data_IF_018075390282
#
_entry.id   IF_018075390282
#
_cell.length_a   1.000
_cell.length_b   1.000
_cell.length_c   1.000
_cell.angle_alpha   90.00
_cell.angle_beta   90.00
_cell.angle_gamma   90.00
#
_symmetry.space_group_name_H-M   'P 1'
#
loop_
_entity.id
_entity.type
_entity.pdbx_description
1 polymer ?
#
# COMPACT_ATOMS: atom_id res chain seq x y z
N UNK A 1 -18.64 5.72 15.26
CA UNK A 1 -19.04 4.32 15.00
C UNK A 1 -17.73 4.09 15.55
N UNK A 2 -17.62 2.99 16.16
CA UNK A 2 -17.05 1.56 17.07
C UNK A 2 -16.64 1.00 15.87
N UNK A 3 -15.64 0.44 15.29
CA UNK A 3 -15.84 -0.69 14.64
C UNK A 3 -14.34 -1.47 15.19
N UNK A 4 -15.19 -2.87 15.50
CA UNK A 4 -15.04 -4.40 16.33
C UNK A 4 -14.30 -5.23 15.21
N UNK A 5 -12.91 -5.17 15.38
CA UNK A 5 -11.91 -6.09 14.32
C UNK A 5 -11.40 -7.25 15.17
N UNK A 6 -11.74 -7.50 15.75
CA UNK A 6 -11.47 -9.11 17.09
C UNK A 6 -11.80 -9.98 16.42
N UNK A 7 -10.39 -10.54 16.55
CA UNK A 7 -10.31 -12.14 15.84
C UNK A 7 -10.32 -12.12 14.08
N UNK A 8 -10.59 -10.42 13.42
CA UNK A 8 -10.04 -10.68 12.09
C UNK A 8 -8.10 -10.97 12.34
N UNK A 9 -7.91 -11.21 11.18
CA UNK A 9 -6.41 -11.27 10.52
C UNK A 9 -6.48 -10.45 9.46
N UNK A 10 -5.01 -9.38 9.64
CA UNK A 10 -4.77 -8.44 8.47
C UNK A 10 -3.48 -8.64 8.07
N UNK A 11 -3.37 -8.52 6.46
CA UNK A 11 -1.85 -8.42 5.79
C UNK A 11 -2.33 -7.70 5.16
N UNK A 12 -0.76 -6.18 6.17
CA UNK A 12 -0.84 -4.82 5.24
C UNK A 12 0.39 -4.71 4.56
N UNK A 13 0.55 -4.90 3.43
CA UNK A 13 1.71 -4.26 2.53
C UNK A 13 2.47 -3.16 3.01
N UNK A 14 3.71 -2.77 2.66
CA UNK A 14 4.33 -1.71 2.49
C UNK A 14 4.25 -1.03 4.25
N UNK A 15 4.24 -2.14 5.35
CA UNK A 15 3.90 -1.02 6.57
C UNK A 15 4.77 -1.05 7.51
N UNK A 16 6.25 -0.76 7.16
CA UNK A 16 7.13 -0.53 8.10
C UNK A 16 7.20 0.80 8.59
N UNK A 17 6.63 1.77 7.83
CA UNK A 17 6.72 3.39 8.46
C UNK A 17 5.58 3.81 6.92
N UNK A 18 5.63 5.09 7.36
CA UNK A 18 4.42 5.97 6.43
C UNK A 18 2.93 5.47 6.49
N UNK A 19 2.31 5.38 5.85
CA UNK A 19 0.71 5.16 5.97
C UNK A 19 0.35 3.91 5.86
N UNK A 20 1.31 3.01 5.32
CA UNK A 20 1.11 1.37 5.25
C UNK A 20 0.87 0.86 6.67
N UNK A 21 1.86 1.67 7.86
CA UNK A 21 1.96 1.36 9.56
C UNK A 21 0.83 2.33 10.31
N UNK A 22 0.54 3.28 9.71
CA UNK A 22 -0.62 4.11 10.16
C UNK A 22 -2.11 2.97 9.88
N UNK A 23 -2.23 2.64 8.93
CA UNK A 23 -3.09 1.66 8.46
C UNK A 23 -3.06 0.19 9.45
N UNK A 24 -1.95 -0.08 9.36
CA UNK A 24 -1.93 -1.44 10.47
C UNK A 24 -1.62 -1.26 12.02
N UNK A 25 -1.58 0.16 12.46
CA UNK A 25 -1.56 0.34 13.43
C UNK A 25 -3.20 0.55 14.32
N UNK A 26 -3.97 1.39 12.96
CA UNK A 26 -5.39 1.86 12.99
C UNK A 26 -6.22 0.26 13.31
N UNK A 27 -5.90 -0.70 12.43
CA UNK A 27 -6.36 -1.84 12.54
C UNK A 27 -6.23 -2.76 13.87
N UNK A 28 -5.23 -2.99 14.34
CA UNK A 28 -4.86 -3.67 15.35
C UNK A 28 -5.14 -2.73 16.59
N UNK A 29 -5.48 -1.47 16.79
CA UNK A 29 -6.69 -0.77 18.03
C UNK A 29 -7.76 -1.26 18.40
N UNK A 30 -8.26 -1.52 16.37
CA UNK A 30 -9.28 -1.73 16.46
C UNK A 30 -10.14 -3.51 16.96
N UNK A 31 -8.62 -4.04 17.28
CA UNK A 31 -8.89 -5.01 17.45
C UNK A 31 -7.89 -6.41 16.71
N UNK A 32 -7.69 -6.25 15.61
CA UNK A 32 -7.33 -7.09 14.65
C UNK A 32 -6.27 -7.58 14.87
N UNK A 33 -5.49 -8.91 14.59
CA UNK A 33 -4.07 -9.57 14.46
C UNK A 33 -3.79 -9.10 13.27
N UNK A 34 -2.42 -8.26 12.93
CA UNK A 34 -1.95 -7.66 11.75
C UNK A 34 -0.41 -8.41 11.71
N UNK A 35 -0.20 -8.56 10.65
CA UNK A 35 0.73 -9.18 9.78
C UNK A 35 1.85 -7.85 8.94
N UNK A 36 2.83 -7.40 9.25
CA UNK A 36 3.30 -6.17 8.77
C UNK A 36 4.15 -7.04 7.69
N UNK A 37 4.32 -6.30 6.36
CA UNK A 37 5.08 -6.99 5.04
C UNK A 37 5.94 -5.61 4.44
N UNK A 38 7.32 -5.91 4.73
CA UNK A 38 8.39 -4.47 4.22
C UNK A 38 9.74 -5.62 4.30
N UNK A 39 10.53 -4.99 3.91
CA UNK A 39 12.12 -5.28 3.82
C UNK A 39 12.81 -4.84 4.83
N UNK A 40 12.78 -4.09 5.38
CA UNK A 40 13.42 -3.65 6.69
C UNK A 40 13.12 -4.29 8.17
N UNK A 41 13.65 -5.73 8.25
CA UNK A 41 13.76 -6.19 9.63
C UNK A 41 13.25 -5.46 10.61
N UNK A 42 14.54 -4.64 10.73
CA UNK A 42 14.95 -3.85 11.95
C UNK A 42 13.20 -2.91 12.50
N UNK A 43 12.98 -2.36 11.09
CA UNK A 43 11.82 -1.57 11.43
C UNK A 43 10.67 -2.18 11.68
N UNK A 44 9.94 -3.29 11.15
CA UNK A 44 9.39 -4.35 11.49
C UNK A 44 9.20 -5.08 12.53
N UNK A 45 10.57 -5.24 13.52
CA UNK A 45 10.45 -5.44 14.59
C UNK A 45 10.33 -4.80 15.78
N UNK A 46 10.88 -3.19 15.49
CA UNK A 46 10.62 -2.37 16.19
C UNK A 46 8.95 -1.91 16.61
N UNK A 47 8.24 -2.18 15.32
CA UNK A 47 7.06 -1.53 15.20
C UNK A 47 6.19 -2.76 15.68
N UNK A 48 6.38 -3.94 15.82
CA UNK A 48 5.74 -5.27 16.61
C UNK A 48 6.08 -4.94 18.01
N UNK A 49 6.61 -4.33 17.95
CA UNK A 49 7.05 -4.19 20.45
C UNK A 49 6.25 -3.03 20.33
N UNK A 50 6.40 -2.02 19.40
CA UNK A 50 5.00 -0.87 19.82
C UNK A 50 3.60 -1.16 19.32
N UNK A 51 3.17 -2.05 18.83
CA UNK A 51 2.12 -2.59 18.53
C UNK A 51 1.67 -3.44 19.57
N UNK A 52 2.27 -4.19 20.03
CA UNK A 52 1.96 -5.13 21.54
C UNK A 52 1.74 -4.44 22.45
N UNK A 53 2.69 -3.48 22.82
CA UNK A 53 2.60 -2.09 23.69
C UNK A 53 1.46 -1.45 23.80
N UNK A 54 0.55 -1.17 22.55
CA UNK A 54 -0.44 -0.60 22.37
C UNK A 54 -1.89 -1.92 22.80
N UNK A 55 -1.97 -2.51 21.96
CA UNK A 55 -2.77 -3.83 21.80
C UNK A 55 -3.07 -4.96 23.01
N UNK A 56 -1.57 -5.23 23.82
CA UNK A 56 -1.72 -6.19 24.56
C UNK A 56 -1.55 -7.82 24.21
N UNK A 57 -1.44 -7.71 22.82
CA UNK A 57 -1.37 -8.77 22.05
C UNK A 57 -0.30 -9.16 21.02
N UNK A 58 0.07 -10.34 20.72
CA UNK A 58 1.07 -10.26 19.73
C UNK A 58 0.52 -9.92 18.30
N UNK A 59 1.33 -9.95 17.12
CA UNK A 59 1.11 -9.44 16.10
C UNK A 59 2.31 -10.10 14.87
N UNK A 60 2.14 -10.11 14.08
CA UNK A 60 3.46 -10.90 12.95
C UNK A 60 3.71 -9.91 11.98
N UNK A 61 4.92 -10.02 11.00
CA UNK A 61 5.76 -9.35 10.18
C UNK A 61 6.54 -10.60 9.36
N UNK A 62 6.43 -10.34 7.83
CA UNK A 62 7.25 -11.10 6.63
C UNK A 62 7.98 -9.96 6.33
N UNK A 63 9.41 -10.31 6.12
CA UNK A 63 10.50 -9.57 5.30
C UNK A 63 10.89 -10.08 3.58
N UNK A 64 10.37 -9.40 3.15
CA UNK A 64 10.30 -8.64 1.66
C UNK A 64 10.74 -7.94 0.88
N UNK A 65 11.23 -7.98 -0.58
CA UNK A 65 11.47 -7.35 -0.94
C UNK A 65 10.51 -7.11 -2.27
N UNK A 66 9.79 -5.93 -2.38
CA UNK A 66 8.95 -5.92 -3.52
C UNK A 66 9.19 -5.67 -5.28
N UNK A 67 11.21 -5.56 -4.93
CA UNK A 67 11.38 -5.46 -6.35
C UNK A 67 11.81 -6.63 -6.49
N UNK A 68 12.39 -7.99 -5.93
CA UNK A 68 12.29 -9.35 -6.25
C UNK A 68 10.76 -9.82 -6.43
N UNK A 69 10.16 -9.44 -7.43
CA UNK A 69 9.14 -9.82 -7.75
C UNK A 69 8.82 -11.82 -7.72
N UNK A 70 9.84 -12.17 -8.13
CA UNK A 70 10.13 -13.75 -7.66
C UNK A 70 9.94 -14.14 -6.49
N UNK A 71 11.18 -13.89 -5.66
CA UNK A 71 11.22 -14.05 -4.55
C UNK A 71 10.22 -13.62 -3.59
N UNK A 72 9.48 -12.29 -3.77
CA UNK A 72 8.48 -11.64 -3.09
C UNK A 72 7.18 -13.11 -3.27
N UNK A 73 6.47 -13.44 -4.59
CA UNK A 73 5.48 -14.24 -4.89
C UNK A 73 6.05 -15.68 -3.87
N UNK A 74 6.84 -16.35 -3.84
CA UNK A 74 7.69 -17.58 -2.77
C UNK A 74 7.37 -17.38 -1.61
N UNK A 75 7.81 -16.31 -1.27
CA UNK A 75 7.34 -15.70 -0.08
C UNK A 75 5.93 -15.47 0.76
N UNK A 76 5.05 -15.12 -0.37
CA UNK A 76 4.25 -14.57 0.18
C UNK A 76 2.83 -15.85 -0.31
N UNK A 77 3.39 -17.14 -1.14
CA UNK A 77 2.51 -18.25 -1.52
C UNK A 77 2.93 -19.29 -0.51
N UNK A 78 4.17 -18.85 0.30
CA UNK A 78 4.54 -20.11 1.67
C UNK A 78 3.85 -19.29 2.78
N UNK A 79 3.73 -18.46 2.94
CA UNK A 79 3.21 -17.82 3.98
C UNK A 79 1.38 -18.11 4.26
N UNK A 80 0.67 -18.18 2.68
CA UNK A 80 -0.82 -19.06 2.76
C UNK A 80 -1.03 -20.47 2.80
N UNK A 81 -0.06 -21.01 2.60
CA UNK A 81 0.08 -22.26 2.60
C UNK A 81 -0.45 -22.74 4.14
N UNK A 82 0.05 -22.01 5.32
CA UNK A 82 -0.40 -22.21 6.71
C UNK A 82 -1.19 -21.22 7.65
N UNK A 83 -1.44 -20.18 6.74
CA UNK A 83 -2.51 -18.97 7.53
C UNK A 83 -3.37 -18.32 6.20
N UNK A 84 -4.37 -17.81 7.18
CA UNK A 84 -5.28 -17.11 6.38
C UNK A 84 -5.44 -15.78 6.55
N UNK A 85 -5.96 -15.05 5.96
CA UNK A 85 -6.38 -13.49 6.25
C UNK A 85 -7.87 -13.24 5.73
N UNK A 86 -8.46 -12.14 6.52
CA UNK A 86 -9.62 -11.65 6.79
C UNK A 86 -9.51 -10.35 5.43
N UNK A 87 -8.83 -9.31 6.28
CA UNK A 87 -8.24 -8.09 5.76
C UNK A 87 -6.88 -8.00 4.98
N UNK A 88 -7.26 -7.97 3.64
CA UNK A 88 -5.98 -7.31 2.64
C UNK A 88 -5.51 -6.26 2.54
N UNK A 89 -4.75 -5.61 2.80
CA UNK A 89 -4.18 -4.07 2.62
C UNK A 89 -3.17 -4.34 1.48
N UNK A 90 -3.46 -3.90 0.47
CA UNK A 90 -2.08 -4.09 -1.18
C UNK A 90 -1.59 -2.27 -1.02
N UNK A 91 -0.75 -2.58 -0.62
CA UNK A 91 0.13 -1.12 -0.54
C UNK A 91 1.70 -1.54 -1.21
N UNK A 92 2.32 -0.82 -1.98
CA UNK A 92 3.74 -1.13 -1.95
C UNK A 92 4.20 -0.16 -2.29
N UNK A 93 6.07 0.11 -2.52
CA UNK A 93 6.80 0.70 -2.51
C UNK A 93 6.09 1.90 -4.20
N UNK A 94 6.61 2.91 -3.97
CA UNK A 94 6.07 3.40 -5.40
C UNK A 94 7.75 3.31 -6.29
N UNK A 95 7.33 3.37 -7.42
CA UNK A 95 8.39 3.16 -8.66
C UNK A 95 9.30 4.00 -8.47
N UNK A 96 10.49 4.29 -9.20
CA UNK A 96 11.23 5.78 -9.47
C UNK A 96 10.35 6.83 -10.04
N UNK A 97 11.08 7.82 -9.43
CA UNK A 97 10.46 9.28 -10.49
C UNK A 97 10.93 9.31 -11.82
N UNK A 98 10.54 10.15 -12.84
CA UNK A 98 10.46 10.17 -14.11
C UNK A 98 9.70 11.02 -14.97
N UNK A 99 10.07 11.35 -16.23
CA UNK A 99 9.48 11.89 -17.07
C UNK A 99 9.37 10.61 -18.14
N UNK A 100 8.15 10.79 -19.23
CA UNK A 100 8.03 10.08 -20.22
C UNK A 100 9.00 9.91 -21.03
N UNK A 101 9.75 10.81 -21.13
CA UNK A 101 11.25 10.75 -22.22
C UNK A 101 12.43 10.31 -21.67
N UNK A 102 12.39 9.89 -20.20
CA UNK A 102 13.72 9.50 -19.22
C UNK A 102 13.49 7.86 -19.11
N UNK A 103 12.55 7.39 -19.00
CA UNK A 103 12.23 6.17 -18.76
C UNK A 103 11.98 5.01 -20.00
N UNK A 104 12.38 3.76 -19.77
CA UNK A 104 12.63 2.88 -20.80
C UNK A 104 11.64 1.80 -20.44
N UNK A 105 11.70 0.87 -21.74
CA UNK A 105 10.68 -0.17 -21.54
C UNK A 105 10.87 -1.23 -20.45
N UNK A 106 12.10 -1.73 -20.41
CA UNK A 106 12.76 -1.84 -18.82
C UNK A 106 11.84 -1.61 -17.42
N UNK A 107 11.80 -0.30 -17.23
CA UNK A 107 11.46 0.37 -16.35
C UNK A 107 10.19 0.45 -16.17
N UNK A 108 9.32 0.18 -17.10
CA UNK A 108 7.81 0.14 -17.47
C UNK A 108 7.99 -1.22 -16.60
N UNK A 109 8.65 -2.28 -17.57
CA UNK A 109 8.08 -3.90 -16.78
C UNK A 109 8.55 -3.83 -15.39
N UNK A 110 9.51 -3.21 -14.91
CA UNK A 110 9.74 -3.54 -13.26
C UNK A 110 9.05 -2.56 -12.47
N UNK A 111 8.43 -1.67 -13.30
CA UNK A 111 6.81 -1.37 -12.42
C UNK A 111 6.04 -1.50 -12.53
N UNK A 112 5.50 -2.80 -13.43
CA UNK A 112 4.56 -3.39 -13.54
C UNK A 112 4.78 -4.27 -12.91
N UNK A 113 5.87 -5.13 -12.36
CA UNK A 113 6.29 -6.32 -11.40
C UNK A 113 5.79 -5.90 -10.24
N UNK A 114 6.60 -4.43 -10.01
CA UNK A 114 6.46 -4.48 -8.71
C UNK A 114 4.83 -3.87 -8.01
N UNK A 115 4.15 -3.20 -9.31
CA UNK A 115 2.40 -2.60 -8.56
C UNK A 115 1.86 -3.39 -8.89
N UNK A 116 1.85 -4.24 -9.90
CA UNK A 116 0.72 -5.18 -10.43
C UNK A 116 0.59 -6.69 -10.23
N UNK A 117 1.75 -7.03 -10.80
CA UNK A 117 2.26 -8.45 -10.72
C UNK A 117 1.97 -8.68 -8.90
N UNK A 118 2.87 -7.82 -8.47
CA UNK A 118 2.98 -8.10 -6.66
C UNK A 118 1.60 -8.30 -5.84
N UNK A 119 0.88 -7.24 -6.65
CA UNK A 119 -0.94 -7.24 -5.80
C UNK A 119 -1.51 -8.44 -6.47
N UNK A 120 -1.71 -8.95 -7.71
CA UNK A 120 -2.23 -10.15 -7.91
C UNK A 120 -1.67 -11.36 -7.01
N UNK A 121 -0.39 -11.05 -6.84
CA UNK A 121 0.07 -12.41 -6.58
C UNK A 121 -0.35 -13.05 -4.77
N UNK A 122 -0.67 -11.48 -4.18
CA UNK A 122 -1.04 -11.43 -2.69
C UNK A 122 -2.08 -11.09 -3.06
N UNK A 123 -2.66 -10.92 -3.50
CA UNK A 123 -4.30 -11.09 -3.40
C UNK A 123 -5.06 -12.62 -3.92
N UNK A 124 -4.31 -13.26 -5.12
CA UNK A 124 -4.63 -14.60 -5.59
C UNK A 124 -4.42 -15.34 -4.28
N UNK A 125 -3.73 -15.38 -3.54
CA UNK A 125 -3.00 -15.91 -2.07
C UNK A 125 -4.14 -16.13 -1.26
N UNK A 126 -4.60 -14.81 -0.79
CA UNK A 126 -5.48 -14.02 0.36
C UNK A 126 -6.68 -14.73 -0.38
N UNK A 127 -7.57 -14.82 -0.99
CA UNK A 127 -8.47 -14.82 -1.58
C UNK A 127 -9.02 -15.81 -1.58
N UNK A 128 -8.51 -17.63 -1.28
CA UNK A 128 -8.50 -18.61 -1.49
C UNK A 128 -8.97 -18.73 0.18
N UNK A 129 -8.52 -18.63 1.14
CA UNK A 129 -9.36 -18.34 2.54
C UNK A 129 -10.47 -17.54 2.45
N UNK A 130 -10.48 -16.33 1.81
CA UNK A 130 -11.48 -15.57 2.44
C UNK A 130 -12.92 -16.11 1.27
N UNK A 131 -12.71 -16.70 0.20
CA UNK A 131 -13.63 -17.46 -0.02
C UNK A 131 -14.02 -19.07 0.83
N UNK A 132 -13.26 -19.60 1.11
CA UNK A 132 -13.64 -20.55 2.23
C UNK A 132 -14.38 -19.88 3.27
N UNK A 133 -14.09 -18.74 4.13
CA UNK A 133 -14.63 -18.49 4.59
C UNK A 133 -16.06 -17.76 4.07
N UNK A 134 -16.34 -17.47 3.20
CA UNK A 134 -17.59 -16.24 3.12
C UNK A 134 -17.38 -14.98 3.33
N UNK A 135 -16.25 -14.56 3.89
CA UNK A 135 -15.82 -13.20 4.39
C UNK A 135 -14.24 -12.81 3.76
N UNK A 136 -14.50 -11.85 3.66
CA UNK A 136 -13.22 -10.62 3.37
C UNK A 136 -13.12 -9.53 2.62
N UNK A 137 -11.86 -8.49 3.50
CA UNK A 137 -11.93 -7.49 3.06
C UNK A 137 -10.67 -6.94 2.18
N UNK A 138 -10.31 -6.46 0.97
CA UNK A 138 -9.63 -6.04 0.02
C UNK A 138 -9.44 -4.47 0.01
N UNK A 139 -8.41 -4.19 0.12
CA UNK A 139 -8.23 -2.69 0.10
C UNK A 139 -7.03 -2.48 -0.80
N UNK A 140 -7.28 -1.91 -1.71
CA UNK A 140 -6.00 -1.28 -2.54
C UNK A 140 -5.16 -0.26 -2.67
N UNK A 141 -4.52 0.40 -2.15
CA UNK A 141 -3.70 1.53 -2.05
C UNK A 141 -3.10 2.05 -3.17
N UNK A 142 -3.50 3.04 -4.08
CA UNK A 142 -3.32 3.81 -5.36
C UNK A 142 -2.84 5.05 -5.40
N UNK A 143 -3.34 5.37 -5.98
CA UNK A 143 -2.88 7.60 -6.31
C UNK A 143 -4.07 8.18 -6.78
N UNK A 144 -4.11 9.35 -6.62
CA UNK A 144 -5.07 10.61 -7.34
C UNK A 144 -4.57 10.29 -8.32
N UNK A 145 -2.75 10.23 -8.87
CA UNK A 145 -2.56 10.11 -10.11
C UNK A 145 -3.20 8.93 -11.61
N UNK A 146 -4.28 7.62 -10.46
CA UNK A 146 -5.03 7.34 -11.62
C UNK A 146 -6.04 8.22 -12.37
N UNK A 147 -6.16 9.16 -12.04
CA UNK A 147 -7.25 10.04 -12.52
C UNK A 147 -7.02 11.32 -13.29
N UNK A 148 -5.96 11.77 -12.64
CA UNK A 148 -5.02 13.48 -12.56
C UNK A 148 -3.69 13.01 -13.34
N UNK A 149 -2.79 12.31 -14.39
CA UNK A 149 -1.41 12.15 -14.27
C UNK A 149 -0.66 13.34 -13.24
N UNK A 150 -0.01 13.09 -12.78
CA UNK A 150 0.98 13.81 -12.18
C UNK A 150 2.21 13.74 -13.49
N UNK A 151 2.92 15.10 -13.49
CA UNK A 151 3.86 15.04 -14.13
C UNK A 151 5.25 14.39 -13.34
N UNK A 152 6.14 14.03 -14.07
CA UNK A 152 7.76 13.63 -13.73
C UNK A 152 6.67 12.02 -12.64
N UNK A 153 6.02 11.38 -12.75
CA UNK A 153 5.69 9.87 -12.31
C UNK A 153 5.10 9.19 -13.32
N UNK A 154 6.00 9.27 -14.85
CA UNK A 154 5.20 8.25 -15.55
C UNK A 154 5.00 6.71 -15.23
N UNK A 155 5.80 6.19 -14.78
CA UNK A 155 5.94 4.77 -14.70
C UNK A 155 4.73 4.33 -13.39
N UNK A 156 4.59 5.74 -12.29
CA UNK A 156 3.57 5.50 -11.32
C UNK A 156 2.02 5.62 -11.94
N UNK A 157 1.96 6.46 -12.56
CA UNK A 157 0.93 7.02 -13.57
C UNK A 157 -0.13 5.91 -14.52
N UNK A 158 0.78 5.21 -14.80
CA UNK A 158 0.97 4.31 -16.07
C UNK A 158 0.16 3.14 -15.28
N UNK A 159 0.97 2.17 -14.45
CA UNK A 159 0.68 0.98 -13.92
C UNK A 159 0.09 0.73 -12.52
N UNK A 160 -0.28 2.07 -11.92
CA UNK A 160 -1.59 2.43 -11.38
C UNK A 160 -2.82 2.34 -12.09
N UNK A 161 -2.78 3.01 -12.68
CA UNK A 161 -4.10 2.81 -13.64
C UNK A 161 -4.63 1.70 -14.13
N UNK A 162 -3.51 0.41 -14.11
CA UNK A 162 -4.10 -0.68 -14.40
C UNK A 162 -4.66 -1.68 -12.86
N UNK A 163 -4.16 -1.53 -12.00
CA UNK A 163 -4.43 -1.56 -10.85
C UNK A 163 -6.41 -1.64 -10.32
N UNK A 164 -6.95 -0.43 -10.56
CA UNK A 164 -8.18 -0.03 -10.17
C UNK A 164 -9.14 -0.82 -10.84
N UNK A 165 -8.65 -0.59 -12.52
CA UNK A 165 -10.05 -1.28 -13.41
C UNK A 165 -9.59 -2.99 -12.77
N UNK A 166 -8.34 -3.49 -13.04
CA UNK A 166 -8.32 -4.86 -12.08
C UNK A 166 -9.12 -5.16 -10.80
N UNK A 167 -9.36 -4.12 -10.04
CA UNK A 167 -9.95 -4.60 -9.15
C UNK A 167 -11.33 -4.08 -8.68
N UNK A 168 -11.57 -3.47 -10.02
CA UNK A 168 -12.99 -3.41 -9.75
C UNK A 168 -13.83 -4.58 -10.63
N UNK A 169 -13.20 -5.03 -11.53
CA UNK A 169 -13.59 -6.69 -12.06
C UNK A 169 -13.27 -7.30 -10.93
N UNK A 170 -12.71 -7.85 -10.06
CA UNK A 170 -12.50 -8.55 -9.12
C UNK A 170 -13.57 -8.45 -8.02
N UNK A 171 -13.78 -6.91 -7.83
CA UNK A 171 -15.07 -6.65 -6.90
C UNK A 171 -16.58 -7.65 -7.49
N UNK A 172 -16.43 -7.44 -8.97
CA UNK A 172 -18.04 -8.11 -9.38
C UNK A 172 -17.79 -9.43 -9.18
N UNK A 173 -16.66 -10.07 -9.29
CA UNK A 173 -16.65 -11.72 -9.23
C UNK A 173 -16.34 -12.31 -7.67
N UNK A 174 -16.13 -11.30 -6.99
CA UNK A 174 -15.93 -11.64 -5.58
C UNK A 174 -16.86 -11.49 -4.75
N UNK A 175 -17.78 -10.34 -5.14
CA UNK A 175 -19.13 -10.44 -4.36
C UNK A 175 -20.10 -11.64 -4.04
N UNK A 176 -20.44 -12.61 -4.58
CA UNK A 176 -20.79 -13.49 -4.45
C UNK A 176 -20.61 -13.99 -2.80
N UNK A 177 -19.11 -13.84 -2.98
CA UNK A 177 -17.95 -14.90 -1.67
C UNK A 177 -18.10 -13.99 -0.36
N UNK A 178 -19.61 -12.31 -0.39
CA UNK A 178 -18.93 -11.87 0.84
C UNK A 178 -18.09 -10.74 0.90
N UNK A 179 -17.23 -10.88 -0.38
CA UNK A 179 -15.41 -10.03 -0.31
C UNK A 179 -15.82 -8.96 -0.90
N UNK A 180 -15.40 -7.94 -0.45
CA UNK A 180 -15.60 -6.64 -0.98
C UNK A 180 -13.87 -5.89 -1.37
N UNK A 181 -13.80 -5.54 -2.95
CA UNK A 181 -12.57 -4.88 -3.10
C UNK A 181 -12.64 -3.50 -3.53
N UNK A 182 -12.14 -2.30 -3.00
CA UNK A 182 -12.12 -1.00 -2.58
C UNK A 182 -10.67 -0.67 -2.85
N UNK A 183 -10.65 0.32 -4.21
CA UNK A 183 -9.28 1.01 -4.64
C UNK A 183 -9.53 2.50 -3.95
N UNK A 184 -8.15 2.68 -2.85
CA UNK A 184 -8.48 4.08 -2.35
C UNK A 184 -7.42 4.67 -3.08
N UNK A 185 -7.74 6.10 -3.62
CA UNK A 185 -6.91 7.26 -4.13
C UNK A 185 -6.00 8.00 -3.20
N UNK A 186 -5.06 7.53 -2.78
CA UNK A 186 -4.08 8.49 -2.03
C UNK A 186 -3.78 9.65 -2.88
N UNK A 187 -4.03 10.64 -1.73
CA UNK A 187 -3.38 11.90 -2.11
C UNK A 187 -2.27 12.75 -1.50
N UNK A 188 -1.62 13.47 -1.04
CA UNK A 188 -0.71 14.40 -0.61
C UNK A 188 -0.76 13.85 0.98
N UNK A 189 0.11 13.07 1.55
CA UNK A 189 0.54 12.37 2.64
C UNK A 189 1.86 13.00 3.44
N UNK A 190 2.43 13.18 4.41
CA UNK A 190 3.35 14.09 4.98
C UNK A 190 4.23 12.65 4.97
N UNK A 191 4.40 12.23 4.37
CA UNK A 191 6.19 10.77 4.45
C UNK A 191 6.92 10.57 3.65
N UNK A 192 8.19 9.86 4.21
CA UNK A 192 9.25 10.07 3.41
C UNK A 192 9.18 9.61 2.28
N UNK A 193 8.56 9.08 1.30
CA UNK A 193 8.20 9.28 0.10
C UNK A 193 8.00 10.41 -0.32
N UNK A 194 7.12 11.03 -0.05
CA UNK A 194 6.80 12.26 -0.68
C UNK A 194 8.07 13.15 0.11
N UNK A 195 8.51 13.51 0.92
CA UNK A 195 9.85 14.35 0.98
C UNK A 195 10.96 14.06 0.12
N UNK A 196 10.94 12.28 -0.18
CA UNK A 196 12.04 12.15 -1.25
C UNK A 196 11.50 12.81 -2.73
N UNK A 197 10.21 12.15 -3.50
CA UNK A 197 9.87 12.95 -4.10
C UNK A 197 10.02 14.11 -4.35
N UNK A 198 9.37 14.97 -3.58
CA UNK A 198 9.33 16.51 -3.38
C UNK A 198 11.32 16.51 -3.82
N UNK A 199 12.09 16.65 -3.08
CA UNK A 199 13.03 16.80 -3.28
C UNK A 199 13.85 16.78 -4.68
N UNK A 200 13.43 15.12 -5.27
CA UNK A 200 14.07 14.82 -6.28
C UNK A 200 13.13 15.54 -6.94
N UNK A 201 11.82 16.25 -7.40
CA UNK A 201 11.87 17.03 -8.33
C UNK A 201 11.73 18.66 -7.93
N UNK A 202 12.24 18.85 -6.86
CA UNK A 202 12.62 20.42 -6.69
C UNK A 202 14.15 20.15 -7.21
N UNK A 203 15.37 19.51 -7.03
CA UNK A 203 16.10 19.58 -7.73
C UNK A 203 16.23 19.81 -9.45
N UNK A 204 15.21 19.14 -9.82
CA UNK A 204 15.31 19.00 -11.41
C UNK A 204 14.57 20.46 -12.18
N UNK A 205 13.68 20.73 -11.09
CA UNK A 205 12.85 22.27 -11.82
C UNK A 205 13.92 23.62 -11.33
N UNK A 206 14.70 23.39 -10.22
CA UNK A 206 15.42 24.19 -10.07
C UNK A 206 14.86 25.28 -8.95
N UNK A 207 14.03 24.25 -8.06
CA UNK A 207 13.12 25.32 -7.22
C UNK A 207 13.48 24.61 -5.63
N UNK A 208 12.91 25.34 -4.44
CA UNK A 208 13.18 25.10 -3.37
C UNK A 208 12.27 23.62 -2.67
N UNK A 209 12.45 23.02 -1.80
CA UNK A 209 11.58 22.12 -1.13
C UNK A 209 10.43 22.81 -0.85
N UNK A 210 10.62 23.85 -0.23
CA UNK A 210 9.11 24.33 0.41
C UNK A 210 8.82 24.95 -0.52
N UNK A 211 8.47 25.48 -1.74
CA UNK A 211 8.12 26.05 -2.56
C UNK A 211 7.23 24.21 -3.44
N UNK A 212 8.25 23.68 -3.42
CA UNK A 212 7.18 22.20 -3.92
C UNK A 212 5.84 21.84 -2.68
N UNK A 213 6.47 21.74 -1.49
CA UNK A 213 5.27 21.67 -1.14
C UNK A 213 4.24 22.73 -0.90
N UNK A 214 5.18 23.85 -1.07
CA UNK A 214 3.49 24.92 -0.76
C UNK A 214 2.44 24.59 -2.23
N UNK A 215 3.08 24.22 -3.44
CA UNK A 215 2.26 23.67 -4.35
C UNK A 215 1.96 22.83 -4.41
N UNK A 216 2.13 21.36 -3.65
CA UNK A 216 1.43 20.47 -3.71
C UNK A 216 0.13 21.01 -2.87
N UNK A 217 0.48 21.48 -1.26
CA UNK A 217 -0.73 21.90 -0.55
C UNK A 217 -2.01 22.65 -1.34
N UNK A 218 -1.61 23.94 -2.14
CA UNK A 218 -2.50 24.47 -3.23
C UNK A 218 -3.58 23.52 -3.64
N UNK A 219 -3.08 22.08 -4.22
CA UNK A 219 -3.88 21.42 -5.05
C UNK A 219 -4.81 20.77 -4.28
N UNK A 220 -4.80 20.97 -2.86
CA UNK A 220 -5.19 20.07 -1.77
C UNK A 220 -6.63 21.22 -1.62
N UNK A 221 -7.70 20.57 -1.38
CA UNK A 221 -8.75 21.43 -0.82
C UNK A 221 -8.66 22.44 0.40
N UNK A 222 -8.11 21.68 0.86
CA UNK A 222 -7.79 22.04 2.88
C UNK A 222 -6.70 22.73 3.07
N UNK A 223 -5.83 22.86 1.72
CA UNK A 223 -4.54 23.53 1.76
C UNK A 223 -3.54 23.09 2.56
N UNK A 224 -3.65 21.98 3.42
CA UNK A 224 -2.30 21.53 3.26
C UNK A 224 -1.99 19.88 3.39
N UNK A 225 -0.90 19.02 3.42
CA UNK A 225 -0.75 17.73 3.17
C UNK A 225 -1.22 17.07 4.58
N UNK A 226 -1.75 15.91 4.91
CA UNK A 226 -2.28 15.50 5.38
C UNK A 226 -1.48 14.52 6.37
N UNK A 227 -1.71 14.03 7.44
CA UNK A 227 -0.46 13.54 8.40
C UNK A 227 -1.08 11.77 7.99
N UNK A 228 -0.03 10.88 8.15
CA UNK A 228 0.19 9.54 7.88
C UNK A 228 -1.73 9.02 8.60
N UNK A 229 -1.30 9.12 10.30
CA UNK A 229 -2.53 9.14 10.98
C UNK A 229 -3.43 9.05 10.37
N UNK A 230 -4.23 10.68 10.03
CA UNK A 230 -5.47 10.90 9.17
C UNK A 230 -5.55 9.54 8.10
N UNK A 231 -5.07 9.18 7.37
CA UNK A 231 -5.46 7.83 6.70
C UNK A 231 -5.37 6.98 6.93
N UNK A 232 -4.88 6.27 8.23
CA UNK A 232 -5.38 5.26 8.97
C UNK A 232 -6.48 5.36 9.64
N UNK A 233 -7.17 6.30 10.06
CA UNK A 233 -8.47 6.48 11.00
C UNK A 233 -9.79 5.89 9.60
#
# INVERSE_FOLDING_TARGET
MKINLKDKKALIGGSSKGLGYAVAKQLAVCGATVTLVSRNEHLLKKNMIELKKLTGFDHNYIVVDYNDSDGYKKIITEFFKTNSVDILINNTQGPPAGDVFSVNENDYQKSFDLLFKNTINTTNSAIKGMKKKNWGRIIIMTSVSVKEPLTYLALSNTNRSAVPSWGKTLSMESGQFNITVNNILTGFFNTERLNQLNSEKAKKFNVSTDEGFDKMSEMVPLKRIGEPEEFGY
#
